data_IF_830504784581
#
_entry.id   IF_830504784581
#
_cell.length_a   1.000
_cell.length_b   1.000
_cell.length_c   1.000
_cell.angle_alpha   90.00
_cell.angle_beta   90.00
_cell.angle_gamma   90.00
#
_symmetry.space_group_name_H-M   'P 1'
#
loop_
_entity.id
_entity.type
_entity.pdbx_description
1 polymer ?
#
# COMPACT_ATOMS: atom_id res chain seq x y z
N UNK A 1 4.02 -1.09 -23.09
CA UNK A 1 4.11 -2.05 -22.08
C UNK A 1 2.69 -1.74 -20.97
N UNK A 2 1.85 -2.70 -20.98
CA UNK A 2 0.79 -2.77 -19.72
C UNK A 2 1.46 -2.42 -18.48
N UNK A 3 0.52 -2.27 -17.43
CA UNK A 3 0.67 -1.45 -15.96
C UNK A 3 1.52 -2.75 -15.43
N UNK A 4 0.37 -3.82 -15.39
CA UNK A 4 0.82 -5.22 -15.07
C UNK A 4 2.02 -5.60 -15.75
N UNK A 5 2.49 -5.18 -16.75
CA UNK A 5 4.22 -6.40 -16.99
C UNK A 5 4.63 -5.11 -16.23
N UNK A 6 4.77 -4.19 -16.22
CA UNK A 6 5.72 -3.18 -15.86
C UNK A 6 5.64 -3.47 -14.11
N UNK A 7 4.69 -3.79 -13.24
CA UNK A 7 4.76 -4.21 -12.24
C UNK A 7 5.28 -5.70 -11.92
N UNK A 8 4.99 -6.56 -12.73
CA UNK A 8 5.49 -7.55 -12.69
C UNK A 8 6.98 -7.73 -13.19
N UNK A 9 7.75 -7.21 -14.03
CA UNK A 9 8.97 -6.45 -14.76
C UNK A 9 10.10 -6.16 -13.42
N UNK A 10 9.23 -5.13 -12.69
CA UNK A 10 9.94 -4.67 -11.59
C UNK A 10 10.33 -5.35 -10.47
N UNK A 11 9.00 -5.71 -9.74
CA UNK A 11 8.57 -6.67 -8.70
C UNK A 11 9.88 -7.71 -8.72
N UNK A 12 10.24 -8.32 -10.14
CA UNK A 12 10.93 -9.74 -9.95
C UNK A 12 12.06 -9.46 -10.05
N UNK A 13 12.71 -8.57 -10.89
CA UNK A 13 14.07 -7.57 -10.59
C UNK A 13 14.66 -6.89 -9.50
N UNK A 14 13.88 -6.46 -8.33
CA UNK A 14 13.80 -5.84 -7.38
C UNK A 14 13.47 -6.16 -5.89
N UNK A 15 12.16 -6.91 -5.92
CA UNK A 15 11.38 -7.75 -4.71
C UNK A 15 11.94 -9.08 -4.75
N UNK A 16 12.43 -10.13 -5.48
CA UNK A 16 12.91 -11.54 -5.51
C UNK A 16 14.25 -11.34 -4.76
N UNK A 17 14.35 -11.46 -3.81
CA UNK A 17 16.12 -12.18 -2.98
C UNK A 17 16.41 -13.70 -2.99
N UNK A 18 17.50 -13.64 -2.34
CA UNK A 18 17.83 -15.12 -1.69
C UNK A 18 18.12 -15.47 -3.21
N UNK A 19 19.09 -16.51 -2.90
CA UNK A 19 19.94 -17.41 -4.04
C UNK A 19 19.16 -18.79 -4.49
N UNK A 20 19.02 -19.73 -5.37
CA UNK A 20 18.34 -21.04 -5.72
C UNK A 20 18.64 -21.82 -4.77
N UNK A 21 18.09 -22.68 -3.88
CA UNK A 21 16.41 -22.09 -4.11
C UNK A 21 15.75 -22.05 -3.02
N UNK A 22 16.49 -21.43 -2.17
CA UNK A 22 16.18 -19.72 -1.11
C UNK A 22 15.81 -19.63 -1.59
N UNK A 23 14.53 -18.39 -2.62
CA UNK A 23 14.17 -17.63 -2.72
C UNK A 23 13.02 -16.93 -2.31
N UNK A 24 13.00 -15.37 -1.11
CA UNK A 24 12.43 -14.85 -0.68
C UNK A 24 11.74 -13.52 -1.17
N UNK A 25 10.96 -13.22 -1.13
CA UNK A 25 10.38 -11.88 -1.43
C UNK A 25 10.46 -10.66 -0.50
N UNK A 26 11.77 -9.45 -0.50
CA UNK A 26 11.46 -8.71 0.17
C UNK A 26 10.44 -7.54 0.15
N UNK A 27 9.55 -7.70 1.02
CA UNK A 27 8.35 -7.29 0.64
C UNK A 27 8.20 -5.13 1.12
N UNK A 28 9.59 -4.96 1.58
CA UNK A 28 9.82 -3.57 1.54
C UNK A 28 10.49 -3.14 0.02
N UNK A 29 10.65 -3.85 -0.95
CA UNK A 29 10.86 -3.77 -1.96
C UNK A 29 10.11 -3.78 -3.03
N UNK A 30 9.11 -4.65 -2.75
CA UNK A 30 7.95 -4.84 -3.54
C UNK A 30 6.91 -3.48 -3.99
N UNK A 31 7.02 -2.89 -5.08
CA UNK A 31 5.81 -1.87 -5.72
C UNK A 31 4.55 -2.38 -5.80
N UNK A 32 3.31 -1.81 -5.24
CA UNK A 32 2.12 -1.85 -5.82
C UNK A 32 1.88 -1.13 -6.91
N UNK A 33 2.28 0.04 -6.81
CA UNK A 33 1.96 1.29 -7.76
C UNK A 33 3.09 2.18 -8.25
N UNK A 34 3.61 2.89 -9.37
CA UNK A 34 4.51 3.91 -9.30
C UNK A 34 4.32 4.72 -10.31
N UNK A 35 4.35 6.21 -9.71
CA UNK A 35 4.18 7.41 -9.87
C UNK A 35 4.90 8.32 -10.21
N UNK A 36 4.35 9.77 -10.08
CA UNK A 36 5.45 10.85 -9.62
C UNK A 36 4.37 12.05 -8.82
N UNK A 37 3.01 11.45 -8.14
CA UNK A 37 3.00 11.93 -7.11
C UNK A 37 3.54 11.60 -5.70
N UNK A 38 3.32 12.90 -5.14
CA UNK A 38 5.13 12.81 -3.84
C UNK A 38 4.26 11.54 -2.86
N UNK A 39 5.64 10.58 -2.57
CA UNK A 39 5.02 9.55 -1.96
C UNK A 39 4.81 9.67 -0.44
N UNK A 40 4.52 8.92 0.39
CA UNK A 40 3.94 8.59 1.82
C UNK A 40 5.35 8.88 2.39
N UNK A 41 5.24 9.79 3.64
CA UNK A 41 6.61 9.67 4.39
C UNK A 41 6.20 8.80 6.03
N UNK A 42 7.07 8.15 6.49
CA UNK A 42 6.94 7.17 7.65
C UNK A 42 5.84 6.77 8.15
N UNK A 43 5.36 5.66 7.04
CA UNK A 43 3.63 4.70 6.90
C UNK A 43 4.23 3.67 8.22
N UNK A 44 3.68 3.55 9.34
CA UNK A 44 3.18 2.45 10.02
C UNK A 44 2.22 1.37 10.15
N UNK A 45 1.80 0.21 10.14
CA UNK A 45 0.40 -0.15 10.46
C UNK A 45 0.90 -0.97 11.79
N UNK A 46 -0.51 -1.06 12.24
CA UNK A 46 -0.87 -1.56 13.28
C UNK A 46 -2.04 -2.38 13.70
N UNK A 47 -2.59 -3.31 14.34
CA UNK A 47 -3.79 -4.13 14.39
C UNK A 47 -4.35 -3.44 15.31
N UNK A 48 -5.81 -3.23 15.17
CA UNK A 48 -6.72 -2.89 15.89
C UNK A 48 -7.38 -4.18 15.57
N UNK A 49 -8.68 -3.59 17.12
CA UNK A 49 -9.61 -4.79 17.58
C UNK A 49 -11.09 -4.88 15.85
N UNK A 50 -11.78 -5.68 16.29
CA UNK A 50 -12.48 -6.06 15.11
C UNK A 50 -11.95 -6.36 13.66
N UNK A 51 -10.36 -6.99 13.18
CA UNK A 51 -10.29 -7.01 12.12
C UNK A 51 -10.18 -5.91 11.37
N UNK A 52 -9.58 -4.71 11.88
CA UNK A 52 -9.36 -3.62 11.38
C UNK A 52 -7.65 -3.47 11.88
N UNK A 53 -6.88 -2.75 10.38
CA UNK A 53 -5.93 -2.47 10.40
C UNK A 53 -5.78 -0.85 10.39
N UNK A 54 -5.03 -0.36 11.31
CA UNK A 54 -5.22 1.34 11.25
C UNK A 54 -3.28 1.80 10.75
N UNK A 55 -3.36 2.64 9.60
CA UNK A 55 -1.85 2.63 9.30
C UNK A 55 -1.82 4.66 9.21
N UNK A 56 -0.65 4.72 10.32
CA UNK A 56 -0.35 6.22 10.53
C UNK A 56 1.01 6.64 9.47
N UNK A 57 1.07 7.76 9.53
CA UNK A 57 2.00 8.55 8.14
C UNK A 57 2.06 9.91 9.02
N UNK A 58 3.32 10.52 8.52
CA UNK A 58 3.70 11.61 8.87
C UNK A 58 3.43 12.44 7.69
N UNK A 59 2.04 13.42 7.65
CA UNK A 59 1.74 14.45 7.13
C UNK A 59 2.84 15.30 6.22
N UNK A 60 3.03 14.66 4.99
CA UNK A 60 3.92 15.82 3.95
C UNK A 60 3.31 16.79 2.55
N UNK A 61 2.11 17.11 3.08
CA UNK A 61 1.26 17.70 2.27
C UNK A 61 1.83 19.26 2.30
N UNK A 62 1.35 19.66 0.97
CA UNK A 62 2.43 20.95 0.53
C UNK A 62 3.94 20.81 0.56
N UNK A 63 3.92 19.93 -0.13
CA UNK A 63 5.30 19.70 -0.57
C UNK A 63 5.34 19.06 -2.08
N UNK A 64 5.78 20.02 -2.74
CA UNK A 64 5.91 19.45 -4.01
C UNK A 64 4.85 19.42 -4.51
N UNK A 65 3.89 18.28 -5.17
CA UNK A 65 2.74 17.81 -5.75
C UNK A 65 1.65 17.14 -4.63
N UNK A 66 1.72 16.94 -3.75
CA UNK A 66 0.68 16.64 -2.14
C UNK A 66 0.18 17.44 -1.82
N UNK A 67 -1.05 16.69 -2.06
CA UNK A 67 -2.05 17.53 -1.30
C UNK A 67 -2.87 17.21 -0.37
N UNK A 68 -3.24 17.83 0.44
CA UNK A 68 -4.10 17.61 1.84
C UNK A 68 -5.09 16.19 1.61
N UNK A 69 -5.64 16.50 0.84
CA UNK A 69 -7.16 16.01 0.11
C UNK A 69 -6.44 14.79 -0.82
N UNK A 70 -5.19 14.44 -1.24
CA UNK A 70 -4.94 13.10 -1.79
C UNK A 70 -5.47 11.75 -0.96
N UNK A 71 -5.99 10.83 -1.66
CA UNK A 71 -6.68 10.07 -1.17
C UNK A 71 -5.62 8.50 -0.19
N UNK A 72 -6.01 8.10 0.49
CA UNK A 72 -4.78 7.08 1.20
C UNK A 72 -5.57 5.31 0.67
N UNK A 73 -4.55 5.20 -0.26
CA UNK A 73 -5.20 3.92 -0.66
C UNK A 73 -4.17 2.71 0.62
N UNK A 74 -4.74 2.00 0.72
CA UNK A 74 -4.50 0.75 1.47
C UNK A 74 -4.71 -0.57 0.86
N UNK A 75 -3.53 -1.22 0.90
CA UNK A 75 -3.58 -2.44 0.63
C UNK A 75 -2.90 -3.59 1.11
N UNK A 76 -3.51 -4.90 1.31
CA UNK A 76 -3.48 -5.79 2.60
C UNK A 76 -3.08 -6.69 1.54
N UNK A 77 -1.96 -7.87 1.82
CA UNK A 77 -1.97 -8.94 1.59
C UNK A 77 -1.51 -9.77 2.61
N UNK A 78 -2.78 -10.99 2.10
CA UNK A 78 -2.75 -12.16 2.52
C UNK A 78 -1.91 -13.59 2.29
N UNK A 79 -0.66 -13.94 2.58
CA UNK A 79 0.03 -14.71 2.07
C UNK A 79 -0.50 -16.32 1.64
N UNK A 80 -0.95 -16.33 3.19
CA UNK A 80 -1.31 -17.89 3.91
C UNK A 80 -2.70 -18.07 2.87
N UNK A 81 -3.47 -17.12 2.67
CA UNK A 81 -4.40 -17.38 1.74
C UNK A 81 -4.44 -17.26 0.66
N UNK A 82 -3.35 -16.23 -0.10
CA UNK A 82 -3.35 -15.83 -1.61
C UNK A 82 -4.09 -14.94 -2.01
N UNK A 83 -4.29 -13.95 -0.59
CA UNK A 83 -5.53 -13.40 -1.10
C UNK A 83 -5.43 -11.80 -0.74
N UNK A 84 -6.19 -10.41 -1.17
CA UNK A 84 -5.42 -9.23 -0.88
C UNK A 84 -6.84 -8.79 -0.63
N UNK A 85 -6.90 -7.76 0.28
CA UNK A 85 -8.06 -6.49 0.44
C UNK A 85 -7.53 -4.82 -0.11
N UNK A 86 -8.26 -4.39 -0.34
CA UNK A 86 -7.90 -3.17 -1.06
C UNK A 86 -9.23 -2.17 -0.53
N UNK A 87 -8.64 -0.66 0.20
CA UNK A 87 -9.76 0.08 0.60
C UNK A 87 -8.92 1.83 -0.56
N UNK A 88 -9.63 2.10 -1.38
CA UNK A 88 -9.11 3.18 -2.34
C UNK A 88 -8.90 4.22 -1.67
N UNK A 89 -10.45 4.59 -1.27
CA UNK A 89 -10.21 5.93 -0.01
C UNK A 89 -10.44 5.81 1.05
N UNK A 90 -8.97 4.86 1.79
CA UNK A 90 -9.03 4.86 3.50
C UNK A 90 -9.18 6.09 4.07
N UNK A 91 -9.09 7.42 3.41
CA UNK A 91 -8.65 8.18 4.59
C UNK A 91 -7.96 9.59 3.57
N UNK A 92 -7.56 11.18 3.91
CA UNK A 92 -7.26 11.70 3.19
C UNK A 92 -6.06 12.02 3.76
N UNK A 93 -5.04 12.11 2.97
CA UNK A 93 -3.22 12.40 2.89
C UNK A 93 -3.54 13.29 4.47
N UNK A 94 -3.94 14.70 5.02
CA UNK A 94 -3.88 15.20 5.86
C UNK A 94 -4.39 14.20 7.15
N UNK A 95 -5.59 13.67 6.95
CA UNK A 95 -5.94 12.82 8.42
C UNK A 95 -5.14 12.16 8.97
N UNK A 96 -3.68 11.87 8.40
CA UNK A 96 -2.42 11.59 9.17
C UNK A 96 -2.95 10.09 9.36
N UNK A 97 -3.84 9.21 9.19
CA UNK A 97 -4.53 8.11 9.82
C UNK A 97 -5.50 7.70 8.72
N UNK A 98 -5.58 6.17 8.09
CA UNK A 98 -6.34 5.37 7.63
C UNK A 98 -6.68 4.15 8.45
N UNK A 99 -7.88 3.54 8.20
CA UNK A 99 -7.81 1.92 8.44
C UNK A 99 -8.66 1.28 7.17
N UNK A 100 -8.71 0.33 7.70
CA UNK A 100 -9.34 -0.68 6.59
C UNK A 100 -9.40 -2.02 7.47
N UNK A 101 -11.02 -2.41 7.46
CA UNK A 101 -11.30 -4.09 7.85
C UNK A 101 -11.33 -5.03 6.91
N UNK A 102 -10.16 -5.90 7.31
CA UNK A 102 -10.18 -6.84 6.47
C UNK A 102 -11.74 -8.26 6.64
N UNK A 103 -11.03 -9.48 6.09
CA UNK A 103 -12.37 -10.02 6.06
C UNK A 103 -11.77 -11.40 7.31
N UNK A 104 -13.14 -11.43 7.93
CA UNK A 104 -13.00 -11.80 9.03
C UNK A 104 -11.76 -13.33 9.12
N UNK A 105 -11.90 -13.99 7.77
CA UNK A 105 -10.98 -14.84 7.66
C UNK A 105 -9.53 -15.08 7.96
N UNK A 106 -9.22 -13.82 8.19
CA UNK A 106 -7.79 -12.94 8.20
C UNK A 106 -7.74 -13.22 9.77
N UNK A 107 -8.71 -13.03 10.59
CA UNK A 107 -8.15 -12.99 12.27
C UNK A 107 -7.37 -14.53 12.84
N UNK A 108 -6.37 -13.73 13.27
CA UNK A 108 -4.59 -14.59 13.43
C UNK A 108 -3.69 -15.12 12.16
N UNK A 109 -4.00 -14.09 11.16
CA UNK A 109 -2.71 -14.39 9.91
C UNK A 109 -1.97 -13.07 10.31
N UNK A 110 -1.05 -13.15 9.59
CA UNK A 110 0.22 -12.00 9.50
C UNK A 110 -0.05 -11.77 7.89
N UNK A 111 -0.21 -9.88 8.18
CA UNK A 111 -0.70 -9.39 6.27
C UNK A 111 0.33 -8.85 6.39
N UNK A 112 0.52 -8.28 5.16
CA UNK A 112 1.42 -7.51 4.45
C UNK A 112 0.50 -6.11 4.13
N UNK A 113 1.29 -4.79 4.77
CA UNK A 113 0.35 -3.78 4.77
C UNK A 113 1.15 -2.24 3.77
N UNK A 114 0.68 -1.89 2.70
CA UNK A 114 1.23 -1.06 1.78
C UNK A 114 0.07 0.27 1.83
N UNK A 115 0.44 1.76 1.87
CA UNK A 115 0.10 2.66 1.27
C UNK A 115 0.39 3.46 0.08
N UNK A 116 -0.70 3.85 -0.46
CA UNK A 116 -0.34 4.66 -1.62
C UNK A 116 -1.05 6.15 -1.38
N UNK A 117 -0.99 7.29 -1.99
CA UNK A 117 -1.64 7.95 -2.23
C UNK A 117 -1.68 8.56 -3.54
N UNK A 118 -3.03 8.81 -4.04
CA UNK A 118 -3.48 9.02 -5.23
C UNK A 118 -4.93 10.32 -5.13
N UNK A 119 -4.84 11.16 -6.00
CA UNK A 119 -6.22 11.36 -6.68
C UNK A 119 -6.92 11.06 -7.48
N UNK A 120 -8.10 10.15 -6.85
CA UNK A 120 -8.88 9.35 -7.56
C UNK A 120 -9.43 9.48 -8.59
N UNK A 121 -10.35 11.19 -8.87
CA UNK A 121 -11.34 10.98 -9.64
C UNK A 121 -10.24 11.48 -11.17
N UNK A 122 -8.85 11.93 -10.57
CA UNK A 122 -8.19 12.45 -11.76
C UNK A 122 -6.98 10.90 -12.09
N UNK A 123 -6.87 9.94 -11.09
CA UNK A 123 -6.55 8.70 -12.10
C UNK A 123 -7.73 7.69 -12.20
N UNK A 124 -8.60 8.03 -12.17
CA UNK A 124 -10.11 7.04 -13.27
C UNK A 124 -10.16 7.90 -14.39
N UNK A 125 -10.22 9.65 -14.68
CA UNK A 125 -10.41 10.14 -15.66
C UNK A 125 -8.87 10.07 -16.73
N UNK A 126 -7.87 9.99 -16.05
CA UNK A 126 -6.37 9.92 -16.98
C UNK A 126 -5.75 8.61 -16.96
N UNK A 127 -5.44 7.99 -15.75
CA UNK A 127 -4.44 7.18 -15.06
C UNK A 127 -3.18 7.77 -15.46
N UNK A 128 -2.46 9.12 -15.29
CA UNK A 128 -1.86 9.49 -15.60
C UNK A 128 -0.72 8.99 -14.17
N UNK A 129 0.41 9.76 -14.63
CA UNK A 129 1.54 9.11 -13.46
C UNK A 129 1.44 9.98 -12.20
N UNK A 130 0.94 11.18 -12.62
CA UNK A 130 0.92 12.58 -11.83
C UNK A 130 0.00 12.07 -10.91
N UNK A 131 -0.98 11.33 -10.81
CA UNK A 131 -2.34 10.51 -10.25
C UNK A 131 -2.21 9.72 -9.29
N UNK A 132 -0.90 9.43 -8.99
CA UNK A 132 -0.41 8.42 -8.34
C UNK A 132 0.72 8.09 -7.34
N UNK A 133 1.56 7.93 -6.28
CA UNK A 133 2.41 7.63 -5.52
C UNK A 133 2.77 6.02 -5.81
N UNK A 134 4.44 6.21 -6.16
CA UNK A 134 5.07 5.00 -5.55
C UNK A 134 4.71 4.60 -4.07
N UNK A 135 4.28 3.22 -3.78
CA UNK A 135 3.99 2.50 -2.71
C UNK A 135 4.71 2.64 -1.64
N UNK A 136 4.63 2.64 -0.36
CA UNK A 136 5.07 2.21 0.80
C UNK A 136 4.85 1.21 1.32
N UNK A 137 5.80 0.29 1.80
CA UNK A 137 5.49 -0.50 2.77
C UNK A 137 5.22 -0.20 3.99
N UNK A 138 4.27 -0.46 4.59
CA UNK A 138 4.02 -0.01 5.99
C UNK A 138 4.03 -0.47 7.25
N UNK A 139 4.40 -2.06 6.94
CA UNK A 139 4.84 -3.10 7.63
C UNK A 139 4.11 -4.77 7.89
N UNK A 140 4.27 -5.19 8.74
CA UNK A 140 3.45 -6.31 8.90
C UNK A 140 3.05 -6.44 9.97
N UNK A 141 1.56 -7.17 10.19
CA UNK A 141 0.33 -6.93 11.02
C UNK A 141 -0.24 -8.17 11.21
N UNK A 142 0.03 -8.76 12.72
CA UNK A 142 -1.38 -10.11 12.95
C UNK A 142 -2.66 -9.30 13.22
N UNK A 143 -3.37 -10.00 12.15
CA UNK A 143 -4.80 -9.24 12.50
C UNK A 143 -5.60 -9.93 14.01
N UNK A 144 -6.05 -8.63 14.47
CA UNK A 144 -7.05 -9.21 15.79
C UNK A 144 -8.29 -9.31 15.55
N UNK A 145 -9.05 -10.14 16.62
CA UNK A 145 -10.44 -10.53 16.56
C UNK A 145 -11.06 -9.04 17.10
#
# INVERSE_FOLDING_TARGET
>A
MSAFNAAMSYNMLKAVTGDYPDLEISYADVLVSRGSLRGVAEATATAAALQTIEVEWEDNSGLLNASADDNATLVVVNEAKGDIAVSLEAGARGDELASITVPEAYVGDTVQVYLVFNTLESLIATGGRETIADSVYAGAVTVLA
#
